data_IF_651360696399
#
_entry.id   IF_651360696399
#
_cell.length_a   1.000
_cell.length_b   1.000
_cell.length_c   1.000
_cell.angle_alpha   90.00
_cell.angle_beta   90.00
_cell.angle_gamma   90.00
#
_symmetry.space_group_name_H-M   'P 1'
#
loop_
_entity.id
_entity.type
_entity.pdbx_description
1 polymer ?
#
# COMPACT_ATOMS: atom_id res chain seq x y z
N UNK A 1 12.93 -57.51 -20.70
CA UNK A 1 12.15 -56.98 -19.92
C UNK A 1 12.95 -55.93 -18.97
N UNK A 2 14.26 -56.54 -18.34
CA UNK A 2 14.57 -55.22 -17.08
C UNK A 2 15.62 -54.40 -17.84
N UNK A 3 15.85 -54.60 -18.89
CA UNK A 3 15.98 -53.24 -19.62
C UNK A 3 15.10 -51.98 -20.04
N UNK A 4 13.75 -52.05 -19.97
CA UNK A 4 12.72 -51.56 -20.08
C UNK A 4 12.34 -50.55 -18.68
N UNK A 5 12.70 -51.87 -17.58
CA UNK A 5 12.28 -51.49 -16.39
C UNK A 5 13.41 -50.99 -15.70
N UNK A 6 14.81 -50.63 -16.35
CA UNK A 6 15.55 -49.26 -16.20
C UNK A 6 15.49 -48.24 -16.65
N UNK A 7 14.72 -48.05 -18.04
CA UNK A 7 14.17 -47.22 -18.45
C UNK A 7 12.95 -46.17 -17.88
N UNK A 8 11.89 -47.46 -17.09
CA UNK A 8 11.04 -46.64 -16.58
C UNK A 8 11.29 -45.67 -14.70
N UNK A 9 12.44 -46.36 -13.98
CA UNK A 9 13.03 -46.17 -13.32
C UNK A 9 13.50 -44.49 -13.29
N UNK A 10 13.91 -44.11 -14.68
CA UNK A 10 14.49 -42.86 -14.92
C UNK A 10 13.57 -41.78 -15.10
N UNK A 11 12.47 -42.09 -15.18
CA UNK A 11 11.47 -41.12 -15.15
C UNK A 11 10.53 -40.93 -13.62
N UNK A 12 10.58 -41.97 -12.75
CA UNK A 12 10.40 -41.82 -11.83
C UNK A 12 11.54 -41.01 -10.77
N UNK A 13 12.45 -40.88 -11.14
CA UNK A 13 13.41 -39.85 -10.56
C UNK A 13 13.38 -38.48 -10.80
N UNK A 14 12.61 -38.12 -11.65
CA UNK A 14 12.59 -36.67 -11.84
C UNK A 14 12.00 -35.96 -10.56
N UNK A 15 12.64 -35.21 -10.24
CA UNK A 15 12.31 -34.82 -8.62
C UNK A 15 10.81 -33.67 -9.49
N UNK A 16 9.84 -33.90 -9.03
CA UNK A 16 8.50 -33.04 -9.39
C UNK A 16 7.99 -32.58 -7.69
N UNK A 17 8.40 -31.53 -7.57
CA UNK A 17 8.07 -30.59 -6.31
C UNK A 17 6.64 -30.26 -6.77
N UNK A 18 5.64 -30.69 -7.00
CA UNK A 18 4.14 -30.09 -7.01
C UNK A 18 3.60 -28.99 -6.17
N UNK A 19 3.80 -29.91 -4.52
CA UNK A 19 3.53 -29.67 -3.46
C UNK A 19 3.64 -28.56 -2.92
N UNK A 20 4.99 -28.12 -3.82
CA UNK A 20 5.99 -26.40 -3.15
C UNK A 20 4.91 -25.07 -3.70
N UNK A 21 3.88 -25.37 -4.83
CA UNK A 21 3.75 -24.93 -6.32
C UNK A 21 2.11 -24.02 -5.21
N UNK A 22 1.78 -24.45 -4.65
CA UNK A 22 0.19 -24.03 -3.76
C UNK A 22 0.64 -23.49 -2.53
N UNK A 23 2.06 -23.19 -1.84
CA UNK A 23 2.08 -22.14 -0.66
C UNK A 23 3.24 -21.06 -0.72
N UNK A 24 2.62 -19.94 -0.36
CA UNK A 24 3.18 -18.71 -0.48
C UNK A 24 4.40 -18.83 0.02
N UNK A 25 4.54 -19.78 0.92
CA UNK A 25 5.95 -19.98 1.83
C UNK A 25 7.27 -20.74 1.23
N UNK A 26 6.83 -21.67 -0.13
CA UNK A 26 7.71 -22.93 -0.52
C UNK A 26 7.42 -22.60 -2.12
N UNK A 27 6.31 -21.85 -2.44
CA UNK A 27 6.82 -22.01 -4.06
C UNK A 27 7.81 -20.48 -4.25
N UNK A 28 8.53 -21.14 -5.92
CA UNK A 28 9.10 -21.09 -6.37
C UNK A 28 9.18 -19.52 -6.98
N UNK A 29 10.18 -18.73 -6.07
CA UNK A 29 9.93 -16.79 -6.42
C UNK A 29 9.39 -16.61 -7.90
N UNK A 30 9.75 -17.16 -8.87
CA UNK A 30 9.50 -16.56 -10.22
C UNK A 30 8.39 -17.72 -10.71
N UNK A 31 7.60 -18.07 -9.82
CA UNK A 31 6.16 -18.73 -9.98
C UNK A 31 4.97 -18.06 -9.23
N UNK A 32 5.36 -17.12 -8.47
CA UNK A 32 4.45 -16.56 -7.15
C UNK A 32 3.54 -15.82 -7.91
N UNK A 33 3.92 -15.32 -9.33
CA UNK A 33 2.55 -14.10 -10.09
C UNK A 33 1.80 -14.97 -10.50
N UNK A 34 2.08 -16.27 -10.66
CA UNK A 34 0.90 -17.30 -11.36
C UNK A 34 -0.02 -17.87 -9.77
N UNK A 35 0.81 -17.99 -8.95
CA UNK A 35 0.06 -18.20 -7.44
C UNK A 35 -0.88 -17.15 -6.99
N UNK A 36 -0.28 -15.79 -6.96
CA UNK A 36 -0.78 -14.66 -6.82
C UNK A 36 -2.12 -14.06 -7.56
N UNK A 37 -2.42 -15.10 -9.07
CA UNK A 37 -3.25 -14.41 -9.75
C UNK A 37 -4.18 -15.85 -9.45
N UNK A 38 -3.91 -16.86 -9.36
CA UNK A 38 -4.43 -17.86 -8.90
C UNK A 38 -5.73 -17.46 -7.41
N UNK A 39 -5.02 -17.22 -6.44
CA UNK A 39 -5.42 -16.41 -5.26
C UNK A 39 -6.15 -14.85 -5.50
N UNK A 40 -6.40 -14.78 -6.80
CA UNK A 40 -6.97 -13.45 -7.39
C UNK A 40 -6.56 -12.49 -6.17
N UNK A 41 -5.29 -11.90 -6.12
CA UNK A 41 -4.57 -10.80 -5.70
C UNK A 41 -4.66 -9.69 -6.50
N UNK A 42 -5.43 -8.84 -5.91
CA UNK A 42 -5.79 -7.33 -6.90
C UNK A 42 -4.78 -6.66 -7.60
N UNK A 43 -3.58 -6.78 -6.55
CA UNK A 43 -2.72 -5.55 -6.80
C UNK A 43 -1.04 -6.35 -6.70
N UNK A 44 -0.29 -6.37 -7.90
CA UNK A 44 0.58 -7.34 -7.77
C UNK A 44 1.92 -6.59 -8.93
N UNK A 45 3.34 -5.93 -8.63
CA UNK A 45 3.99 -5.87 -8.77
C UNK A 45 5.14 -6.61 -8.79
N UNK A 46 6.37 -6.33 -9.68
CA UNK A 46 7.41 -7.40 -10.33
C UNK A 46 8.54 -7.13 -9.58
N UNK A 47 8.37 -5.61 -8.95
CA UNK A 47 9.79 -5.33 -8.44
C UNK A 47 9.33 -5.24 -7.00
N UNK A 48 8.25 -5.58 -6.56
CA UNK A 48 8.04 -5.85 -4.99
C UNK A 48 9.38 -6.82 -4.38
N UNK A 49 10.08 -6.53 -3.46
CA UNK A 49 10.58 -7.77 -2.62
C UNK A 49 10.05 -8.71 -2.62
N UNK A 50 10.60 -10.17 -2.32
CA UNK A 50 10.03 -11.67 -2.18
C UNK A 50 9.61 -11.63 -1.28
N UNK A 51 9.97 -10.79 0.06
CA UNK A 51 8.86 -11.05 1.30
C UNK A 51 7.15 -10.15 1.36
N UNK A 52 7.35 -9.31 0.54
CA UNK A 52 5.94 -8.38 0.17
C UNK A 52 5.39 -9.17 -0.98
N UNK A 53 5.66 -9.93 -2.01
CA UNK A 53 5.00 -10.72 -2.52
C UNK A 53 4.53 -12.03 -2.06
N UNK A 54 5.23 -12.44 -1.25
CA UNK A 54 4.48 -13.63 0.14
C UNK A 54 3.77 -13.31 0.78
N UNK A 55 3.94 -12.06 1.64
CA UNK A 55 2.63 -11.60 1.88
C UNK A 55 1.69 -11.08 1.94
N UNK A 56 1.15 -10.12 0.31
CA UNK A 56 0.18 -10.26 -0.50
C UNK A 56 -0.48 -11.42 -0.72
N UNK A 57 0.31 -12.98 -1.42
CA UNK A 57 -0.52 -13.94 -1.20
C UNK A 57 -1.02 -14.50 -0.11
N UNK A 58 0.07 -14.60 1.10
CA UNK A 58 -1.08 -14.90 2.01
C UNK A 58 -1.81 -14.08 3.02
N UNK A 59 -2.15 -12.64 2.80
CA UNK A 59 -3.42 -12.32 3.01
C UNK A 59 -4.90 -11.97 2.20
N UNK A 60 -4.09 -12.62 1.20
CA UNK A 60 -5.12 -12.69 0.17
C UNK A 60 -6.68 -13.33 0.20
N UNK A 61 -6.54 -14.55 0.81
CA UNK A 61 -7.64 -15.28 1.37
C UNK A 61 -8.38 -14.46 2.97
N UNK A 62 -7.89 -13.71 3.79
CA UNK A 62 -8.18 -13.13 4.89
C UNK A 62 -9.11 -11.69 4.35
N UNK A 63 -8.39 -10.80 2.88
CA UNK A 63 -9.08 -9.84 2.33
C UNK A 63 -10.18 -10.02 1.49
N UNK A 64 -10.43 -11.35 1.35
CA UNK A 64 -11.35 -11.64 0.17
C UNK A 64 -12.62 -12.66 1.04
N UNK A 65 -12.18 -13.15 2.50
CA UNK A 65 -13.16 -13.40 3.51
C UNK A 65 -13.68 -12.20 4.29
N UNK A 66 -12.72 -11.26 4.00
CA UNK A 66 -13.59 -10.17 5.08
C UNK A 66 -13.76 -8.85 4.29
N UNK A 67 -14.03 -9.38 3.34
CA UNK A 67 -14.45 -7.75 1.82
C UNK A 67 -15.84 -7.20 2.41
N UNK A 68 -15.96 -5.80 2.21
CA UNK A 68 -16.89 -4.82 2.62
C UNK A 68 -16.32 -4.77 4.60
N UNK A 69 -15.43 -4.72 4.60
CA UNK A 69 -14.87 -4.62 6.42
C UNK A 69 -13.72 -3.64 6.47
N UNK A 70 -13.44 -2.82 7.88
CA UNK A 70 -12.25 -1.86 7.63
C UNK A 70 -10.96 -2.80 7.69
N UNK A 71 -10.85 -4.16 8.29
CA UNK A 71 -10.31 -5.34 8.16
C UNK A 71 -9.47 -5.73 6.70
N UNK A 72 -10.86 -5.56 5.90
CA UNK A 72 -10.07 -5.96 4.71
C UNK A 72 -9.30 -4.77 3.88
N UNK A 73 -10.03 -3.31 4.55
CA UNK A 73 -9.59 -2.16 3.60
C UNK A 73 -8.31 -1.89 4.20
N UNK A 74 -7.65 -2.05 5.41
CA UNK A 74 -6.24 -2.13 5.96
C UNK A 74 -5.15 -2.97 4.98
N UNK A 75 -6.14 -4.12 5.05
CA UNK A 75 -5.09 -5.25 4.68
C UNK A 75 -5.19 -5.49 3.35
N UNK A 76 -5.68 -4.80 2.30
CA UNK A 76 -5.70 -4.28 1.13
C UNK A 76 -4.71 -3.17 0.68
N UNK A 77 -4.48 -2.18 1.60
CA UNK A 77 -3.41 -1.26 1.65
C UNK A 77 -2.74 -0.61 1.97
N UNK A 78 -2.42 -1.76 3.61
CA UNK A 78 -0.91 -1.21 4.16
C UNK A 78 0.56 -2.12 3.87
N UNK A 79 0.32 -2.98 2.77
CA UNK A 79 1.57 -3.57 2.23
C UNK A 79 2.00 -2.68 1.04
N UNK A 80 1.48 -1.67 0.88
CA UNK A 80 2.31 -0.54 0.12
C UNK A 80 2.89 0.42 0.40
N UNK A 81 2.70 0.07 1.92
CA UNK A 81 3.46 0.98 3.13
C UNK A 81 2.77 2.42 3.21
N UNK A 82 1.30 2.35 3.35
CA UNK A 82 0.25 3.52 3.21
C UNK A 82 -0.14 2.94 4.65
N UNK A 83 -0.53 4.00 5.90
CA UNK A 83 -1.41 3.49 6.53
C UNK A 83 -2.48 4.65 6.50
N UNK A 84 -3.88 3.75 6.79
CA UNK A 84 -5.23 3.96 6.31
C UNK A 84 -6.02 3.96 8.08
N UNK A 85 -6.97 6.01 8.25
CA UNK A 85 -7.50 5.86 8.99
C UNK A 85 -8.84 5.98 8.35
N UNK A 86 -10.08 4.84 8.37
CA UNK A 86 -11.58 4.83 7.98
C UNK A 86 -11.99 5.87 9.04
N UNK A 87 -13.31 7.02 8.90
CA UNK A 87 -13.93 7.18 9.55
C UNK A 87 -15.53 7.11 8.87
N UNK A 88 -16.08 6.52 9.87
CA UNK A 88 -17.72 6.18 8.96
C UNK A 88 -18.58 7.37 9.48
N UNK A 89 -20.04 7.53 8.74
CA UNK A 89 -20.57 8.66 8.41
C UNK A 89 -21.09 9.21 9.99
N UNK A 90 -21.57 8.25 11.63
CA UNK A 90 -21.69 9.16 12.58
C UNK A 90 -20.36 9.22 13.18
N UNK A 91 -18.99 9.18 12.95
CA UNK A 91 -18.21 9.84 13.50
C UNK A 91 -18.01 11.63 13.06
N UNK A 92 -18.61 12.00 12.17
CA UNK A 92 -18.18 12.98 11.28
C UNK A 92 -19.48 14.01 11.12
N UNK A 93 -20.92 13.37 11.31
CA UNK A 93 -22.08 13.86 11.23
C UNK A 93 -22.29 13.92 9.35
N UNK A 94 -21.77 13.00 8.73
CA UNK A 94 -22.46 12.47 7.72
C UNK A 94 -22.97 11.86 6.77
N UNK A 95 -23.92 12.07 6.00
CA UNK A 95 -24.95 10.54 4.90
C UNK A 95 -25.48 9.36 5.56
N UNK A 96 -25.81 9.32 5.93
CA UNK A 96 -25.74 7.39 6.25
C UNK A 96 -25.46 6.56 5.46
N UNK A 97 -24.73 5.57 6.00
CA UNK A 97 -24.00 4.90 5.04
C UNK A 97 -22.84 5.34 3.97
N UNK A 98 -22.33 6.17 4.63
CA UNK A 98 -20.79 7.03 4.23
C UNK A 98 -20.06 6.79 4.67
N UNK A 99 -19.07 6.97 4.08
CA UNK A 99 -17.38 6.62 5.19
C UNK A 99 -16.50 7.82 4.15
N UNK A 100 -15.61 8.34 5.08
CA UNK A 100 -14.11 8.92 4.46
C UNK A 100 -13.24 8.23 5.18
N UNK A 101 -11.87 8.43 3.36
CA UNK A 101 -10.86 7.35 4.14
C UNK A 101 -9.70 8.47 4.36
N UNK A 102 -8.99 8.39 5.41
CA UNK A 102 -7.52 9.17 5.40
C UNK A 102 -6.53 7.94 5.20
N UNK A 103 -5.55 8.45 3.98
CA UNK A 103 -4.64 7.80 3.89
C UNK A 103 -3.25 8.68 4.73
N UNK A 104 -2.31 8.31 5.26
CA UNK A 104 -0.85 8.69 5.99
C UNK A 104 0.47 8.43 5.10
N UNK A 105 0.64 9.33 4.13
CA UNK A 105 2.24 8.73 3.13
C UNK A 105 3.55 8.80 4.23
N UNK A 106 4.43 8.28 4.09
CA UNK A 106 5.46 8.02 5.31
C UNK A 106 6.77 8.91 4.37
N UNK A 107 6.97 8.68 3.02
CA UNK A 107 8.02 8.96 2.23
C UNK A 107 7.73 9.62 0.77
N UNK A 108 6.69 8.72 0.06
CA UNK A 108 5.97 8.82 -0.87
C UNK A 108 5.22 10.12 -1.22
N UNK A 109 5.84 10.85 -2.65
CA UNK A 109 4.82 12.37 -2.91
C UNK A 109 4.04 11.43 -3.40
N UNK A 110 2.34 12.46 -2.90
CA UNK A 110 1.05 12.80 -3.50
C UNK A 110 1.32 12.33 -5.30
N UNK A 111 1.31 11.64 -5.92
CA UNK A 111 0.97 11.33 -7.26
C UNK A 111 -0.30 10.79 -7.57
N UNK A 112 -0.55 11.37 -8.50
CA UNK A 112 -2.31 11.29 -9.38
C UNK A 112 -2.11 9.64 -9.62
N UNK A 113 -0.93 8.94 -9.99
CA UNK A 113 -1.28 7.43 -10.24
C UNK A 113 -1.49 6.55 -8.84
N UNK A 114 -0.66 7.20 -7.73
CA UNK A 114 -1.33 6.90 -6.54
C UNK A 114 -2.72 7.09 -5.82
N UNK A 115 -3.45 8.02 -6.01
CA UNK A 115 -4.62 8.20 -5.86
C UNK A 115 -5.60 7.16 -6.65
N UNK A 116 -5.20 7.02 -8.12
CA UNK A 116 -6.23 6.56 -8.65
C UNK A 116 -6.16 5.28 -8.12
N UNK A 117 -4.88 4.47 -7.77
CA UNK A 117 -4.95 2.81 -7.03
C UNK A 117 -5.30 2.81 -5.59
N UNK A 118 -5.48 4.02 -5.07
CA UNK A 118 -5.56 4.10 -3.73
C UNK A 118 -7.64 3.90 -3.78
N UNK A 119 -8.01 4.73 -4.50
CA UNK A 119 -9.47 4.63 -5.34
C UNK A 119 -9.69 3.56 -6.00
N UNK A 120 -8.95 2.78 -6.41
CA UNK A 120 -9.57 1.48 -7.28
C UNK A 120 -9.57 0.15 -5.97
N UNK A 121 -8.28 0.61 -5.72
CA UNK A 121 -8.26 -0.62 -4.10
C UNK A 121 -9.43 -0.59 -3.03
N UNK A 122 -9.73 0.87 -2.52
CA UNK A 122 -10.99 0.84 -1.96
C UNK A 122 -12.19 0.31 -2.63
N UNK A 123 -11.87 0.95 -3.96
CA UNK A 123 -13.99 0.43 -4.53
C UNK A 123 -13.77 -1.09 -4.42
N UNK A 124 -12.25 -1.81 -4.85
CA UNK A 124 -12.79 -3.41 -4.61
C UNK A 124 -13.01 -4.14 -3.40
N UNK A 125 -12.58 -3.11 -2.28
CA UNK A 125 -12.18 -3.96 -0.68
C UNK A 125 -13.88 -3.32 -0.03
N UNK A 126 -14.35 -2.39 -0.41
CA UNK A 126 -15.59 -1.88 0.11
C UNK A 126 -16.87 -2.66 -0.08
N UNK A 127 -18.28 -2.63 0.38
CA UNK A 127 -19.26 -2.87 0.02
C UNK A 127 -19.73 -1.98 -0.69
N UNK A 128 -20.55 -2.65 -2.06
CA UNK A 128 -21.16 -1.76 -2.83
C UNK A 128 -22.32 -0.99 -2.68
N UNK A 129 -22.88 -1.04 -1.91
CA UNK A 129 -23.88 -0.26 -0.90
C UNK A 129 -23.47 0.79 -0.07
N UNK A 130 -21.91 0.55 0.55
CA UNK A 130 -21.16 1.59 1.36
C UNK A 130 -20.46 2.73 0.44
N UNK A 131 -20.79 3.94 0.11
CA UNK A 131 -19.74 5.16 -0.66
C UNK A 131 -18.92 5.83 -0.04
N UNK A 132 -17.91 5.83 -0.40
CA UNK A 132 -16.89 7.10 0.30
C UNK A 132 -16.85 8.19 -0.27
N UNK A 133 -17.05 9.14 0.85
CA UNK A 133 -17.56 10.63 0.10
C UNK A 133 -15.86 11.63 0.15
N UNK A 134 -14.96 11.20 0.16
CA UNK A 134 -13.92 11.70 0.44
C UNK A 134 -12.65 10.75 0.89
N UNK A 135 -11.50 10.97 -0.04
CA UNK A 135 -10.39 10.38 0.16
C UNK A 135 -9.16 11.86 0.28
N UNK A 136 -9.21 11.74 1.31
CA UNK A 136 -7.76 12.57 2.35
C UNK A 136 -6.56 12.25 2.27
N UNK A 137 -6.01 12.86 1.58
CA UNK A 137 -4.07 12.02 1.66
C UNK A 137 -2.93 13.09 2.40
N UNK A 138 -2.65 13.30 3.51
CA UNK A 138 -1.85 13.55 4.85
C UNK A 138 -0.30 13.35 4.61
N UNK A 139 0.47 14.21 3.98
CA UNK A 139 1.80 13.95 3.89
C UNK A 139 2.64 14.39 4.83
N UNK A 140 3.49 14.47 5.80
CA UNK A 140 4.17 14.88 6.83
C UNK A 140 5.55 15.40 5.81
N UNK A 141 6.44 16.07 6.09
CA UNK A 141 7.47 16.57 5.13
C UNK A 141 8.15 17.41 6.38
N UNK A 142 9.07 16.65 6.97
CA UNK A 142 10.39 17.78 8.00
C UNK A 142 11.24 17.94 7.11
N UNK A 143 11.38 19.49 7.54
CA UNK A 143 12.33 20.52 7.01
C UNK A 143 12.29 22.06 7.95
N UNK A 144 13.73 22.27 7.72
CA UNK A 144 14.64 23.26 8.44
C UNK A 144 13.26 24.83 7.75
N UNK A 145 12.64 25.73 8.63
CA UNK A 145 12.37 26.76 8.09
C UNK A 145 13.84 27.84 8.69
N UNK A 146 14.36 28.48 8.08
CA UNK A 146 15.48 29.48 7.88
C UNK A 146 14.23 31.17 8.47
N UNK A 147 14.49 31.55 9.43
CA UNK A 147 14.17 32.98 9.46
C UNK A 147 15.04 34.04 9.95
N UNK A 148 15.27 35.37 9.05
CA UNK A 148 15.74 35.80 9.49
C UNK A 148 15.48 37.56 9.53
N UNK A 149 15.97 38.41 10.29
CA UNK A 149 15.29 39.61 10.19
C UNK A 149 16.69 40.63 10.38
N UNK A 150 16.60 41.92 10.07
CA UNK A 150 17.09 42.84 9.31
C UNK A 150 16.74 44.05 10.47
N UNK A 151 16.94 44.40 11.20
CA UNK A 151 17.20 46.13 11.49
C UNK A 151 17.88 47.04 11.16
N UNK A 152 17.06 48.60 10.64
CA UNK A 152 17.99 49.52 10.55
C UNK A 152 17.61 50.09 11.48
N UNK A 153 18.29 51.30 12.11
CA UNK A 153 18.27 52.10 12.99
C UNK A 153 19.12 53.83 12.53
N UNK A 154 18.27 54.79 12.29
CA UNK A 154 19.33 55.83 11.51
C UNK A 154 18.81 57.24 12.32
N UNK A 155 19.62 57.88 13.10
CA UNK A 155 19.66 59.30 13.47
C UNK A 155 20.14 60.03 12.45
N UNK A 156 19.68 61.33 12.56
CA UNK A 156 19.32 62.80 12.14
C UNK A 156 19.82 63.60 12.93
N UNK A 157 21.14 64.00 13.01
CA UNK A 157 21.63 64.91 14.12
C UNK A 157 21.86 66.11 12.85
N UNK A 158 21.84 67.17 13.30
CA UNK A 158 21.90 68.43 13.01
C UNK A 158 22.92 69.53 13.83
N UNK A 159 24.16 69.71 13.72
CA UNK A 159 25.15 70.33 14.45
C UNK A 159 24.81 71.68 14.27
N UNK A 160 24.26 72.37 14.90
CA UNK A 160 24.67 74.19 14.60
C UNK A 160 26.37 74.67 15.11
N UNK A 161 26.76 75.57 14.92
CA UNK A 161 28.12 75.82 15.36
C UNK A 161 27.83 76.83 16.53
N UNK A 162 28.80 76.41 17.40
CA UNK A 162 28.64 77.30 18.53
C UNK A 162 29.15 79.06 18.77
N UNK A 163 28.33 79.92 19.34
CA UNK A 163 28.57 81.19 19.63
C UNK A 163 30.18 81.63 19.47
#
# INVERSE_FOLDING_TARGET
MRCAEAVGTRITDIPVDLNTLWSPDTCPVHLLPYLAWAFSVDRWDRNWPEETKRQVIRDAWLIHRHKGTISALRRAIEPLGYLIRVSEWWEFGGEPGTFTVEVGTLDSGVTEEMYLEMERLIADARPVSRHMTGLNIIQEIPGDIFAAAATYDGEVITIYPGD
#
